data_IF_347859660612
#
_entry.id   IF_347859660612
#
_cell.length_a   1.000
_cell.length_b   1.000
_cell.length_c   1.000
_cell.angle_alpha   90.00
_cell.angle_beta   90.00
_cell.angle_gamma   90.00
#
_symmetry.space_group_name_H-M   'P 1'
#
loop_
_entity.id
_entity.type
_entity.pdbx_description
1 polymer ?
#
# COMPACT_ATOMS: atom_id res chain seq x y z
N UNK A 1 -0.39 -19.19 -6.21
CA UNK A 1 0.91 -18.34 -6.56
C UNK A 1 -0.06 -16.87 -6.83
N UNK A 2 -0.71 -15.83 -5.94
CA UNK A 2 -1.05 -14.48 -5.94
C UNK A 2 0.01 -13.74 -7.27
N UNK A 3 -0.19 -12.86 -8.09
CA UNK A 3 0.95 -12.09 -9.24
C UNK A 3 1.08 -10.87 -7.90
N UNK A 4 2.20 -10.77 -8.11
CA UNK A 4 3.13 -9.39 -7.34
C UNK A 4 2.44 -8.18 -7.80
N UNK A 5 1.53 -7.81 -6.53
CA UNK A 5 1.17 -6.09 -6.91
C UNK A 5 1.53 -5.12 -7.54
N UNK A 6 1.71 -4.54 -8.75
CA UNK A 6 2.37 -3.39 -9.41
C UNK A 6 2.68 -2.25 -8.40
N UNK A 7 3.80 -2.03 -8.66
CA UNK A 7 3.91 -0.39 -8.24
C UNK A 7 3.83 0.32 -9.42
N UNK A 8 3.17 1.40 -9.08
CA UNK A 8 2.07 2.43 -10.47
C UNK A 8 3.19 3.44 -10.36
N UNK A 9 4.08 3.70 -9.79
CA UNK A 9 5.04 5.15 -9.95
C UNK A 9 5.88 4.71 -8.26
N UNK A 10 7.15 4.70 -8.35
CA UNK A 10 8.39 3.87 -7.46
C UNK A 10 8.85 5.16 -7.43
N UNK A 11 8.74 6.38 -7.92
CA UNK A 11 9.88 7.29 -7.47
C UNK A 11 10.49 7.82 -6.42
N UNK A 12 11.39 8.21 -5.69
CA UNK A 12 11.83 8.29 -4.56
C UNK A 12 11.75 9.95 -4.15
N UNK A 13 12.28 10.44 -3.13
CA UNK A 13 11.81 11.80 -2.62
C UNK A 13 13.43 12.38 -3.88
N UNK A 14 14.38 11.68 -3.12
CA UNK A 14 15.64 11.75 -3.74
C UNK A 14 15.83 12.12 -6.08
N UNK A 15 15.14 11.05 -6.34
CA UNK A 15 14.32 11.34 -7.81
C UNK A 15 13.75 12.37 -8.29
N UNK A 16 12.54 12.48 -7.89
CA UNK A 16 11.77 13.68 -7.57
C UNK A 16 12.70 15.18 -7.59
N UNK A 17 13.67 15.30 -6.63
CA UNK A 17 14.25 16.71 -6.57
C UNK A 17 15.09 16.09 -7.58
N UNK A 18 15.78 16.13 -7.89
CA UNK A 18 16.98 15.57 -9.30
C UNK A 18 16.20 15.81 -10.23
N UNK A 19 14.46 15.47 -10.06
CA UNK A 19 13.66 15.67 -11.59
C UNK A 19 13.91 17.11 -11.90
N UNK A 20 13.09 17.56 -10.47
CA UNK A 20 12.87 18.97 -10.68
C UNK A 20 13.99 20.27 -11.04
N UNK A 21 15.39 19.25 -10.04
CA UNK A 21 16.59 20.02 -10.24
C UNK A 21 16.86 20.06 -11.81
N UNK A 22 16.87 18.95 -12.40
CA UNK A 22 17.16 19.10 -14.00
C UNK A 22 16.55 19.78 -15.12
N UNK A 23 14.92 19.87 -14.44
CA UNK A 23 14.09 21.31 -15.19
C UNK A 23 14.28 22.87 -14.93
N UNK A 24 14.86 23.19 -13.56
CA UNK A 24 15.08 24.60 -13.49
C UNK A 24 16.17 25.19 -14.85
N UNK A 25 17.21 24.87 -15.35
CA UNK A 25 17.85 25.37 -16.37
C UNK A 25 16.99 25.97 -17.34
N UNK A 26 15.64 24.83 -17.97
CA UNK A 26 14.77 25.11 -19.09
C UNK A 26 13.84 26.10 -18.98
N UNK A 27 13.68 26.04 -17.18
CA UNK A 27 12.12 26.82 -16.70
C UNK A 27 12.17 28.35 -16.29
N UNK A 28 13.65 28.85 -15.61
CA UNK A 28 14.14 29.54 -14.36
C UNK A 28 14.88 29.91 -14.96
N UNK A 29 15.76 29.91 -15.94
CA UNK A 29 17.02 30.04 -16.30
C UNK A 29 18.01 31.20 -15.76
N UNK A 30 17.28 32.32 -14.90
CA UNK A 30 17.71 33.30 -13.86
C UNK A 30 17.98 32.66 -12.26
N UNK A 31 17.43 31.74 -12.08
CA UNK A 31 17.80 30.69 -10.72
C UNK A 31 18.74 30.11 -10.52
N UNK A 32 20.15 30.37 -10.56
CA UNK A 32 21.35 30.16 -10.62
C UNK A 32 21.90 29.86 -9.35
N UNK A 33 21.01 30.12 -8.14
CA UNK A 33 22.43 29.46 -7.16
C UNK A 33 20.83 27.84 -6.43
N UNK A 34 21.88 27.15 -6.84
CA UNK A 34 20.79 25.39 -6.18
C UNK A 34 21.71 24.77 -5.57
N UNK A 35 22.50 25.85 -4.46
CA UNK A 35 22.69 25.41 -2.95
C UNK A 35 21.79 25.14 -2.22
N UNK A 36 21.68 23.95 -1.07
CA UNK A 36 21.34 23.58 -0.11
C UNK A 36 20.60 24.26 0.81
N UNK A 37 20.78 25.40 0.96
CA UNK A 37 20.55 26.70 1.53
C UNK A 37 20.10 27.52 0.83
N UNK A 38 19.32 27.46 -0.22
CA UNK A 38 18.80 27.81 -0.84
C UNK A 38 17.39 27.79 -0.89
N UNK A 39 16.40 28.89 -0.56
CA UNK A 39 14.68 29.01 -0.56
C UNK A 39 13.83 28.22 -1.12
N UNK A 40 14.45 28.21 -2.43
CA UNK A 40 13.71 27.76 -3.92
C UNK A 40 14.35 26.57 -3.73
N UNK A 41 15.33 25.56 -2.98
CA UNK A 41 15.63 24.18 -3.26
C UNK A 41 14.95 23.70 -2.09
N UNK A 42 14.72 24.11 -1.01
CA UNK A 42 13.87 23.87 -0.15
C UNK A 42 12.35 23.44 -0.15
N UNK A 43 11.88 24.88 -1.04
CA UNK A 43 10.36 24.19 -1.80
C UNK A 43 10.14 22.90 -2.75
N UNK A 44 11.71 22.85 -3.41
CA UNK A 44 11.53 21.69 -4.28
C UNK A 44 11.27 20.44 -3.58
N UNK A 45 12.51 20.04 -2.69
CA UNK A 45 12.08 19.18 -1.59
C UNK A 45 10.91 18.87 -0.90
N UNK A 46 10.30 20.23 0.14
CA UNK A 46 8.76 19.87 0.30
C UNK A 46 8.33 19.70 -0.95
N UNK A 47 7.68 19.72 -1.39
CA UNK A 47 6.98 19.24 -3.06
C UNK A 47 7.39 17.78 -3.43
N UNK A 48 8.48 17.89 -3.03
CA UNK A 48 8.84 16.30 -3.40
C UNK A 48 8.56 15.19 -2.58
N UNK A 49 8.97 15.79 -1.20
CA UNK A 49 8.45 14.56 0.04
C UNK A 49 6.59 14.93 -0.21
N UNK A 50 5.96 15.61 -0.51
CA UNK A 50 4.73 15.71 -0.61
C UNK A 50 4.00 14.84 -1.76
N UNK A 51 5.07 14.88 -2.58
CA UNK A 51 4.54 13.82 -3.85
C UNK A 51 4.86 12.27 -3.32
N UNK A 52 6.24 12.15 -2.55
CA UNK A 52 6.81 10.73 -2.22
C UNK A 52 4.99 10.16 -1.14
N UNK A 53 4.61 11.08 -0.62
CA UNK A 53 3.58 10.24 0.26
C UNK A 53 2.66 10.63 -0.38
N UNK A 54 2.03 10.97 -1.62
CA UNK A 54 1.00 10.66 -2.38
C UNK A 54 1.16 9.28 -3.21
N UNK A 55 2.86 9.32 -4.17
CA UNK A 55 2.99 7.88 -4.88
C UNK A 55 2.86 6.56 -4.20
N UNK A 56 3.25 6.98 -2.44
CA UNK A 56 2.87 5.61 -1.41
C UNK A 56 1.70 5.12 -1.62
N UNK A 57 0.65 6.52 -1.69
CA UNK A 57 -0.86 6.31 -1.61
C UNK A 57 -1.25 5.60 -2.52
N UNK A 58 -0.63 5.87 -3.62
CA UNK A 58 -0.97 5.20 -5.16
C UNK A 58 -0.99 3.91 -5.45
N UNK A 59 -0.18 3.78 -4.61
CA UNK A 59 0.48 2.20 -4.94
C UNK A 59 -0.39 0.92 -4.39
N UNK A 60 -0.95 1.86 -3.33
CA UNK A 60 -2.05 1.34 -1.82
C UNK A 60 -3.49 0.99 -3.17
N UNK A 61 -3.73 1.48 -4.31
CA UNK A 61 -4.39 1.26 -5.01
C UNK A 61 -5.03 -0.48 -6.05
N UNK A 62 -3.73 -0.71 -6.66
CA UNK A 62 -3.76 -1.90 -7.32
C UNK A 62 -4.71 -3.16 -6.37
N UNK A 63 -4.39 -3.21 -4.91
CA UNK A 63 -4.63 -4.20 -4.16
C UNK A 63 -6.03 -3.99 -3.50
N UNK A 64 -6.56 -2.87 -3.18
CA UNK A 64 -8.26 -2.47 -3.15
C UNK A 64 -8.90 -2.63 -4.69
N UNK A 65 -8.39 -2.60 -5.99
CA UNK A 65 -9.21 -2.97 -7.10
C UNK A 65 -9.10 -4.05 -6.92
N UNK A 66 -7.99 -5.26 -7.05
CA UNK A 66 -8.61 -6.68 -6.37
C UNK A 66 -9.58 -7.23 -5.96
N UNK A 67 -9.77 -6.72 -4.81
CA UNK A 67 -10.60 -6.90 -4.09
C UNK A 67 -12.45 -6.46 -4.71
N UNK A 68 -12.12 -5.33 -5.22
CA UNK A 68 -13.28 -4.84 -6.17
C UNK A 68 -14.05 -5.63 -6.85
N UNK A 69 -13.01 -5.95 -7.67
CA UNK A 69 -12.81 -6.91 -8.69
C UNK A 69 -13.46 -8.41 -8.30
N UNK A 70 -13.20 -8.68 -7.58
CA UNK A 70 -13.57 -10.33 -6.94
C UNK A 70 -15.20 -10.03 -6.41
N UNK A 71 -15.40 -8.73 -5.81
CA UNK A 71 -16.77 -8.29 -5.20
C UNK A 71 -17.45 -8.46 -6.42
N UNK A 72 -17.35 -7.67 -7.73
CA UNK A 72 -17.99 -7.71 -8.92
C UNK A 72 -18.06 -8.72 -9.68
N UNK A 73 -17.01 -9.67 -9.57
CA UNK A 73 -17.80 -11.39 -10.06
C UNK A 73 -18.38 -12.24 -8.77
N UNK A 74 -19.18 -11.27 -7.92
CA UNK A 74 -20.00 -11.67 -7.05
C UNK A 74 -18.97 -12.73 -5.92
N UNK A 75 -17.93 -12.73 -5.88
CA UNK A 75 -16.90 -13.99 -4.85
C UNK A 75 -17.55 -13.00 -3.80
N UNK A 76 -17.73 -13.93 -2.69
CA UNK A 76 -17.91 -13.38 -1.26
C UNK A 76 -16.96 -14.39 -0.01
N UNK A 77 -16.60 -13.71 1.06
CA UNK A 77 -16.08 -14.42 1.91
C UNK A 77 -16.66 -15.30 2.61
N UNK A 78 -16.27 -16.41 2.59
CA UNK A 78 -16.56 -17.78 3.45
C UNK A 78 -17.44 -17.33 4.75
N UNK A 79 -18.10 -17.17 5.12
CA UNK A 79 -18.52 -17.40 6.89
C UNK A 79 -17.31 -17.95 7.43
N UNK A 80 -17.10 -17.96 8.46
CA UNK A 80 -16.42 -18.49 9.69
C UNK A 80 -17.41 -19.58 10.14
N UNK A 81 -16.77 -20.72 10.10
CA UNK A 81 -17.34 -21.88 10.86
C UNK A 81 -16.97 -22.82 11.81
N UNK A 82 -17.73 -23.43 12.37
CA UNK A 82 -17.38 -23.86 13.74
C UNK A 82 -16.59 -25.37 13.73
N UNK A 83 -15.15 -25.25 14.57
CA UNK A 83 -14.51 -26.27 14.25
C UNK A 83 -15.27 -27.54 14.83
N UNK A 84 -15.37 -28.78 14.44
CA UNK A 84 -15.98 -29.94 14.65
C UNK A 84 -15.12 -30.93 15.12
N UNK A 85 -15.08 -32.01 15.88
CA UNK A 85 -14.48 -32.88 16.30
C UNK A 85 -15.06 -33.85 16.42
N UNK A 86 -14.59 -35.33 16.39
CA UNK A 86 -15.46 -36.47 16.96
C UNK A 86 -14.78 -36.73 18.37
N UNK A 87 -15.71 -36.82 19.71
CA UNK A 87 -15.62 -36.91 20.94
C UNK A 87 -16.28 -38.59 21.00
N UNK A 88 -15.82 -39.14 22.08
CA UNK A 88 -15.85 -40.44 22.69
C UNK A 88 -15.61 -40.25 24.08
N UNK A 89 -17.34 -40.29 24.79
CA UNK A 89 -17.63 -40.43 26.24
C UNK A 89 -18.03 -42.00 26.34
N UNK A 90 -17.35 -42.16 27.56
CA UNK A 90 -17.50 -43.50 28.26
C UNK A 90 -18.33 -43.08 29.66
N UNK A 91 -18.95 -43.99 30.26
CA UNK A 91 -19.54 -43.86 31.43
C UNK A 91 -18.90 -43.60 32.73
N UNK A 92 -18.88 -42.87 33.86
CA UNK A 92 -17.93 -42.89 35.11
C UNK A 92 -18.37 -43.89 35.79
N UNK A 93 -19.99 -44.49 35.51
CA UNK A 93 -20.80 -45.63 36.53
C UNK A 93 -21.65 -46.46 35.69
N UNK A 94 -22.07 -47.54 35.79
CA UNK A 94 -23.31 -47.84 35.15
C UNK A 94 -24.34 -47.23 35.72
N UNK A 95 -25.04 -47.61 34.51
CA UNK A 95 -26.79 -46.98 34.58
C UNK A 95 -27.68 -47.86 35.83
N UNK A 96 -28.23 -47.45 36.98
CA UNK A 96 -29.13 -48.30 37.32
C UNK A 96 -30.22 -48.63 36.75
N UNK A 97 -31.27 -47.59 36.42
CA UNK A 97 -32.18 -48.25 35.53
C UNK A 97 -32.58 -47.50 34.64
N UNK A 98 -33.96 -47.53 33.15
CA UNK A 98 -33.87 -47.17 32.22
C UNK A 98 -34.45 -45.24 32.40
#
# INVERSE_FOLDING_TARGET
MSLPSPSLDDRSFQELVDEAKRRIPSLAPEWTDHNVSDPGVAIVELFAWMTESLLYRLNQVPDRMYVKFLELMGVQLYAPAPAQALLTFRLSAPQLEP
#
